data_IF_222644176969
#
_entry.id   IF_222644176969
#
_cell.length_a   1.000
_cell.length_b   1.000
_cell.length_c   1.000
_cell.angle_alpha   90.00
_cell.angle_beta   90.00
_cell.angle_gamma   90.00
#
_symmetry.space_group_name_H-M   'P 1'
#
loop_
_entity.id
_entity.type
_entity.pdbx_description
1 polymer ?
#
# COMPACT_ATOMS: atom_id res chain seq x y z
N UNK A 1 -20.25 25.04 -33.35
CA UNK A 1 -19.58 25.78 -32.20
C UNK A 1 -19.73 24.79 -30.86
N UNK A 2 -18.86 24.47 -30.06
CA UNK A 2 -18.86 24.13 -29.36
C UNK A 2 -17.62 24.23 -29.01
N UNK A 3 -17.04 25.02 -27.66
CA UNK A 3 -15.41 24.74 -27.84
C UNK A 3 -15.00 23.49 -27.15
N UNK A 4 -14.27 22.93 -27.28
CA UNK A 4 -13.43 22.00 -26.59
C UNK A 4 -12.33 22.27 -25.68
N UNK A 5 -13.17 22.79 -24.51
CA UNK A 5 -12.19 23.31 -23.20
C UNK A 5 -11.21 21.64 -22.95
N UNK A 6 -10.10 21.93 -23.81
CA UNK A 6 -8.57 20.92 -23.63
C UNK A 6 -7.93 21.24 -22.02
N UNK A 7 -8.45 20.41 -20.95
CA UNK A 7 -7.95 20.31 -19.90
C UNK A 7 -6.80 19.78 -19.72
N UNK A 8 -5.60 20.48 -20.44
CA UNK A 8 -4.52 19.50 -20.21
C UNK A 8 -4.12 19.15 -18.58
N UNK A 9 -4.24 18.21 -18.11
CA UNK A 9 -3.69 17.31 -17.11
C UNK A 9 -2.73 16.69 -17.10
N UNK A 10 -1.32 17.28 -17.19
CA UNK A 10 -0.27 17.10 -17.15
C UNK A 10 0.30 15.69 -16.24
N UNK A 11 0.01 14.40 -17.21
CA UNK A 11 1.86 14.14 -16.54
C UNK A 11 1.43 13.11 -15.18
N UNK A 12 0.68 12.84 -15.31
CA UNK A 12 0.41 11.74 -13.86
C UNK A 12 0.54 10.46 -14.36
N UNK A 13 1.78 10.17 -14.32
CA UNK A 13 2.73 8.44 -14.49
C UNK A 13 2.42 8.00 -13.32
N UNK A 14 1.43 6.86 -13.16
CA UNK A 14 0.97 6.19 -11.92
C UNK A 14 2.92 5.51 -11.42
N UNK A 15 3.65 6.40 -10.69
CA UNK A 15 4.99 5.38 -10.16
C UNK A 15 4.29 4.67 -9.50
N UNK A 16 5.14 2.94 -10.47
CA UNK A 16 4.47 1.87 -9.82
C UNK A 16 5.82 1.66 -8.99
N UNK A 17 6.60 2.85 -8.07
CA UNK A 17 8.15 3.02 -7.57
C UNK A 17 7.36 3.02 -5.82
N UNK A 18 8.42 2.45 -5.12
CA UNK A 18 8.51 2.76 -3.87
C UNK A 18 7.81 4.15 -2.96
N UNK A 19 6.87 3.97 -2.23
CA UNK A 19 6.13 5.84 -1.75
C UNK A 19 7.50 6.62 -1.54
N UNK A 20 7.76 7.24 -2.41
CA UNK A 20 9.37 8.30 -1.76
C UNK A 20 8.40 9.65 -1.57
N UNK A 21 7.66 9.55 0.18
CA UNK A 21 7.21 10.48 0.57
C UNK A 21 8.14 11.59 1.21
N UNK A 22 7.82 12.97 0.87
CA UNK A 22 8.14 14.40 0.78
C UNK A 22 8.53 14.51 2.16
N UNK A 23 9.86 14.93 2.76
CA UNK A 23 10.19 15.33 3.80
C UNK A 23 10.39 16.43 4.16
N UNK A 24 9.98 17.63 4.31
CA UNK A 24 10.53 18.57 3.60
C UNK A 24 11.50 19.76 4.52
N UNK A 25 11.38 18.84 5.80
CA UNK A 25 11.65 19.69 7.17
C UNK A 25 12.78 18.58 7.87
N UNK A 26 13.22 18.01 6.83
CA UNK A 26 14.24 16.78 7.39
C UNK A 26 15.89 17.10 6.48
N UNK A 27 16.71 16.67 6.90
CA UNK A 27 18.04 16.71 5.70
C UNK A 27 17.59 15.53 4.67
N UNK A 28 17.55 14.67 5.27
CA UNK A 28 16.84 13.39 3.98
C UNK A 28 15.85 13.86 3.00
N UNK A 29 15.23 14.64 3.28
CA UNK A 29 13.98 15.70 2.29
C UNK A 29 13.03 14.17 1.62
N UNK A 30 13.55 12.58 1.84
CA UNK A 30 12.61 11.93 1.46
C UNK A 30 12.22 10.81 2.57
N UNK A 31 11.23 10.33 2.72
CA UNK A 31 11.41 9.12 3.54
C UNK A 31 10.46 7.95 2.75
N UNK A 32 10.89 6.84 3.54
CA UNK A 32 10.19 5.85 2.74
C UNK A 32 9.40 4.68 3.97
N UNK A 33 8.41 4.17 3.40
CA UNK A 33 7.41 3.44 4.56
C UNK A 33 7.62 2.07 4.30
N UNK A 34 7.51 0.95 4.73
CA UNK A 34 7.31 -0.49 4.36
C UNK A 34 5.91 -0.71 4.64
N UNK A 35 5.06 -1.94 4.40
CA UNK A 35 3.51 -1.88 4.23
C UNK A 35 3.33 -2.98 4.44
N UNK A 36 2.45 -3.33 5.70
CA UNK A 36 2.40 -5.26 5.56
C UNK A 36 0.65 -4.97 5.57
N UNK A 37 0.00 -5.75 4.93
CA UNK A 37 -1.75 -5.55 4.74
C UNK A 37 -1.66 -6.95 4.47
N UNK A 38 -3.16 -7.31 4.72
CA UNK A 38 -4.36 -8.50 4.80
C UNK A 38 -5.43 -7.97 4.08
N UNK A 39 -6.16 -9.05 2.89
CA UNK A 39 -7.36 -9.00 2.06
C UNK A 39 -8.18 -9.90 2.89
N UNK A 40 -9.35 -9.66 2.67
CA UNK A 40 -10.57 -10.93 3.00
C UNK A 40 -11.76 -10.15 2.01
N UNK A 41 -12.02 -11.35 1.69
CA UNK A 41 -13.74 -11.25 0.70
C UNK A 41 -14.81 -10.15 1.57
N UNK A 42 -14.67 -11.20 3.19
CA UNK A 42 -15.85 -10.85 3.84
C UNK A 42 -15.65 -10.21 5.44
N UNK A 43 -16.61 -9.75 6.31
CA UNK A 43 -15.86 -9.38 7.72
C UNK A 43 -15.74 -10.77 8.40
N UNK A 44 -14.26 -10.73 8.93
CA UNK A 44 -13.70 -11.61 9.58
C UNK A 44 -14.24 -12.06 10.56
N UNK A 45 -13.88 -13.10 10.98
CA UNK A 45 -14.44 -13.91 12.49
C UNK A 45 -13.71 -13.53 13.43
N UNK A 46 -12.04 -13.55 13.07
CA UNK A 46 -11.12 -13.53 13.76
C UNK A 46 -10.08 -12.60 13.06
N UNK A 47 -10.14 -11.33 13.56
CA UNK A 47 -10.05 -10.04 13.04
C UNK A 47 -8.77 -9.61 13.57
N UNK A 48 -8.32 -10.29 15.17
CA UNK A 48 -6.88 -10.17 15.75
C UNK A 48 -5.96 -10.71 14.85
N UNK A 49 -6.43 -12.22 14.39
CA UNK A 49 -5.27 -13.23 13.90
C UNK A 49 -4.69 -12.69 12.34
N UNK A 50 -6.01 -11.41 11.86
CA UNK A 50 -5.83 -11.00 10.75
C UNK A 50 -4.75 -9.61 10.81
N UNK A 51 -4.85 -9.06 11.54
CA UNK A 51 -3.97 -8.16 12.36
C UNK A 51 -2.80 -8.23 12.40
N UNK A 52 -2.45 -9.50 13.59
CA UNK A 52 -1.15 -10.23 13.52
C UNK A 52 -0.47 -10.54 12.11
N UNK A 53 -1.43 -10.47 11.25
CA UNK A 53 -0.90 -11.61 10.06
C UNK A 53 -0.41 -10.21 8.97
N UNK A 54 -0.89 -9.16 9.22
CA UNK A 54 -0.76 -7.82 8.52
C UNK A 54 0.82 -7.61 9.59
N UNK A 55 0.73 -7.98 10.43
CA UNK A 55 2.19 -7.24 11.17
C UNK A 55 3.23 -8.04 10.77
N UNK A 56 3.06 -9.19 10.62
CA UNK A 56 3.86 -10.35 9.83
C UNK A 56 4.54 -10.07 8.46
N UNK A 57 3.45 -9.41 7.73
CA UNK A 57 3.82 -8.95 6.49
C UNK A 57 4.51 -7.89 6.32
N UNK A 58 4.37 -6.80 7.60
CA UNK A 58 5.13 -5.63 7.62
C UNK A 58 6.68 -5.72 7.86
N UNK A 59 6.63 -7.06 9.18
CA UNK A 59 8.21 -7.40 9.55
C UNK A 59 8.90 -8.24 8.00
N UNK A 60 8.06 -8.85 7.02
CA UNK A 60 8.64 -9.13 6.04
C UNK A 60 9.34 -8.19 5.21
N UNK A 61 8.10 -7.36 5.02
CA UNK A 61 8.61 -5.96 3.88
C UNK A 61 9.87 -5.28 4.84
N UNK A 62 9.74 -5.43 5.81
CA UNK A 62 11.43 -4.52 6.57
C UNK A 62 12.79 -5.41 6.52
N UNK A 63 12.67 -7.01 6.52
CA UNK A 63 13.46 -8.09 6.52
C UNK A 63 14.05 -7.91 4.95
N UNK A 64 13.27 -7.88 4.17
CA UNK A 64 13.63 -7.83 2.95
C UNK A 64 14.11 -6.64 2.33
N UNK A 65 14.33 -5.22 2.48
CA UNK A 65 14.87 -4.45 2.36
C UNK A 65 14.72 -2.95 2.98
N UNK A 66 13.00 -3.24 3.52
CA UNK A 66 12.60 -2.26 3.64
C UNK A 66 11.72 -1.32 2.31
N UNK A 67 11.13 -0.35 2.23
CA UNK A 67 10.38 0.31 1.31
C UNK A 67 9.85 -0.72 0.57
N UNK A 68 8.81 -1.47 0.93
CA UNK A 68 8.13 -2.41 -0.27
C UNK A 68 6.45 -2.61 0.75
N UNK A 69 6.13 -2.83 -0.33
CA UNK A 69 4.23 -3.71 0.17
C UNK A 69 4.44 -4.79 0.46
N UNK A 70 3.84 -5.35 1.18
CA UNK A 70 3.77 -7.07 1.38
C UNK A 70 2.04 -7.56 1.56
N UNK A 71 1.36 -7.97 0.98
CA UNK A 71 0.20 -7.97 0.87
C UNK A 71 -0.41 -9.45 1.07
N UNK A 72 -1.02 -10.35 1.63
CA UNK A 72 -1.77 -11.50 1.89
C UNK A 72 -2.79 -11.44 1.81
N UNK A 73 -3.30 -12.50 1.09
CA UNK A 73 -5.17 -12.94 1.42
C UNK A 73 -5.26 -13.67 2.60
N UNK A 74 -6.68 -13.35 3.21
CA UNK A 74 -6.93 -14.32 4.25
C UNK A 74 -7.09 -15.35 3.98
N UNK A 75 -6.94 -16.64 3.99
CA UNK A 75 -7.77 -18.04 3.73
C UNK A 75 -8.34 -18.37 4.29
N UNK A 76 -9.63 -18.21 4.38
CA UNK A 76 -10.73 -18.33 4.79
C UNK A 76 -11.76 -18.82 3.86
N UNK A 77 -11.76 -19.88 3.94
CA UNK A 77 -12.90 -20.91 3.86
C UNK A 77 -14.15 -20.09 2.77
N UNK A 78 -13.95 -20.79 1.45
CA UNK A 78 -15.54 -20.12 0.99
C UNK A 78 -16.35 -20.56 1.86
N UNK A 79 -17.30 -18.99 1.95
CA UNK A 79 -18.67 -19.16 2.52
C UNK A 79 -19.78 -20.38 1.66
N UNK A 80 -20.34 -21.62 2.38
CA UNK A 80 -21.46 -22.41 1.69
C UNK A 80 -22.01 -21.84 1.97
#
# INVERSE_FOLDING_TARGET
MQAEHNLSHSGYSPVSGPLALPHKHSDYHRISVSVGGITCGFAPKDWRSMIKQADENLYQAKAQGRNKAICTVEQGSQPQ
#
